data_IF_155744526357
#
_entry.id   IF_155744526357
#
_cell.length_a   1.000
_cell.length_b   1.000
_cell.length_c   1.000
_cell.angle_alpha   90.00
_cell.angle_beta   90.00
_cell.angle_gamma   90.00
#
_symmetry.space_group_name_H-M   'P 1'
#
loop_
_entity.id
_entity.type
_entity.pdbx_description
1 polymer ?
#
# COMPACT_ATOMS: atom_id res chain seq x y z
N UNK A 1 -0.36 3.69 -5.19
CA UNK A 1 0.33 2.65 -4.90
C UNK A 1 0.78 1.34 -5.72
N UNK A 2 1.78 1.13 -6.31
CA UNK A 2 2.66 0.49 -6.77
C UNK A 2 3.05 -0.77 -5.77
N UNK A 3 3.06 -2.33 -6.06
CA UNK A 3 3.14 -3.11 -5.45
C UNK A 3 4.02 -3.63 -6.29
N UNK A 4 5.33 -4.22 -6.22
CA UNK A 4 6.36 -4.70 -7.48
C UNK A 4 7.59 -6.04 -6.59
N UNK A 5 7.48 -6.70 -7.62
CA UNK A 5 8.08 -7.89 -7.53
C UNK A 5 9.59 -7.25 -7.72
N UNK A 6 10.75 -7.63 -7.19
CA UNK A 6 11.90 -7.13 -7.71
C UNK A 6 12.61 -8.80 -7.94
N UNK A 7 12.82 -9.58 -8.66
CA UNK A 7 13.54 -10.35 -9.56
C UNK A 7 15.26 -10.51 -9.63
N UNK A 8 15.29 -10.87 -8.14
CA UNK A 8 17.15 -11.26 -7.88
C UNK A 8 17.71 -11.58 -9.30
N UNK A 9 18.19 -11.02 -10.42
CA UNK A 9 19.09 -11.29 -11.66
C UNK A 9 20.07 -10.24 -12.07
N UNK A 10 20.96 -10.51 -13.19
CA UNK A 10 21.06 -9.59 -13.26
C UNK A 10 20.91 -8.48 -14.64
N UNK A 11 19.43 -8.83 -14.99
CA UNK A 11 18.74 -7.91 -15.91
C UNK A 11 17.68 -7.21 -14.86
N UNK A 12 17.53 -6.35 -13.97
CA UNK A 12 17.18 -5.81 -13.19
C UNK A 12 15.55 -5.59 -13.62
N UNK A 13 14.70 -6.72 -13.78
CA UNK A 13 13.30 -6.29 -14.38
C UNK A 13 12.19 -5.94 -13.16
N UNK A 14 11.45 -4.94 -12.48
CA UNK A 14 10.72 -5.06 -11.53
C UNK A 14 8.77 -5.38 -12.58
N UNK A 15 8.34 -6.33 -12.14
CA UNK A 15 7.17 -7.23 -11.90
C UNK A 15 5.85 -6.11 -11.40
N UNK A 16 5.09 -5.12 -12.19
CA UNK A 16 3.90 -4.46 -11.06
C UNK A 16 3.00 -5.52 -10.65
N UNK A 17 2.83 -6.27 -9.97
CA UNK A 17 2.23 -7.15 -9.08
C UNK A 17 0.63 -6.45 -9.18
N UNK A 18 0.01 -5.51 -8.85
CA UNK A 18 -0.76 -4.66 -8.10
C UNK A 18 -0.26 -3.19 -8.24
N UNK A 19 -1.81 -2.42 -8.44
CA UNK A 19 -1.75 -1.08 -8.02
C UNK A 19 -2.67 -0.60 -7.17
N UNK A 20 -3.15 -0.08 -5.76
CA UNK A 20 -3.70 0.83 -5.35
C UNK A 20 -4.12 2.01 -5.60
N UNK A 21 -4.90 2.47 -6.08
CA UNK A 21 -4.96 4.34 -6.37
C UNK A 21 -5.98 4.97 -5.21
N UNK A 22 -5.93 5.21 -4.30
CA UNK A 22 -6.25 6.47 -3.29
C UNK A 22 -6.98 6.88 -3.64
N UNK A 23 -8.43 7.59 -3.91
CA UNK A 23 -8.89 8.86 -3.70
C UNK A 23 -9.95 8.95 -2.48
N UNK A 24 -9.82 10.84 -2.07
CA UNK A 24 -10.07 11.29 -1.15
C UNK A 24 -11.77 11.35 -1.56
N UNK A 25 -12.30 11.89 -2.72
CA UNK A 25 -13.82 11.98 -3.32
C UNK A 25 -14.54 10.77 -3.88
N UNK A 26 -13.40 9.90 -4.39
CA UNK A 26 -14.35 8.67 -5.24
C UNK A 26 -13.69 7.53 -4.40
N UNK A 27 -14.30 6.46 -4.94
CA UNK A 27 -13.93 4.98 -4.36
C UNK A 27 -12.71 4.62 -4.96
N UNK A 28 -11.57 3.94 -3.98
CA UNK A 28 -10.49 3.63 -4.40
C UNK A 28 -10.41 2.40 -5.70
N UNK A 29 -9.28 2.39 -5.82
CA UNK A 29 -9.56 0.90 -7.09
C UNK A 29 -8.11 0.56 -6.99
N UNK A 30 -7.92 -0.78 -7.17
CA UNK A 30 -7.15 -1.94 -7.09
C UNK A 30 -7.11 -2.58 -8.59
N UNK A 31 -5.56 -2.19 -8.79
CA UNK A 31 -5.19 -2.68 -10.24
C UNK A 31 -4.64 -3.92 -10.18
N UNK A 32 -4.83 -5.48 -10.39
CA UNK A 32 -4.49 -6.44 -9.97
C UNK A 32 -4.67 -7.76 -11.19
N UNK A 33 -3.73 -8.33 -11.87
CA UNK A 33 -3.76 -8.89 -12.91
C UNK A 33 -4.18 -8.96 -14.06
N UNK A 34 -4.36 -6.97 -14.69
CA UNK A 34 -5.25 -6.80 -15.68
C UNK A 34 -6.40 -6.29 -15.48
N UNK A 35 -7.10 -6.90 -14.16
CA UNK A 35 -9.02 -6.45 -13.64
C UNK A 35 -8.32 -5.49 -12.53
N UNK A 36 -9.52 -4.24 -12.92
CA UNK A 36 -9.66 -3.10 -12.21
C UNK A 36 -10.98 -3.46 -10.90
N UNK A 37 -10.39 -3.94 -9.81
CA UNK A 37 -11.38 -3.78 -8.54
C UNK A 37 -12.05 -3.24 -7.78
N UNK A 38 -13.22 -2.10 -7.51
CA UNK A 38 -13.57 -1.55 -6.88
C UNK A 38 -12.53 -1.66 -5.53
N UNK A 39 -11.89 -0.73 -4.90
CA UNK A 39 -11.47 -1.19 -3.57
C UNK A 39 -12.99 -1.11 -2.37
N UNK A 40 -13.93 -0.41 -2.46
CA UNK A 40 -15.40 -0.13 -1.94
C UNK A 40 -15.68 -2.01 -1.04
N UNK A 41 -15.69 -2.66 -2.48
CA UNK A 41 -15.71 -4.18 -2.35
C UNK A 41 -14.41 -4.94 -1.27
N UNK A 42 -13.86 -4.43 -1.40
CA UNK A 42 -12.59 -5.00 -0.32
C UNK A 42 -12.71 -4.39 0.51
N UNK A 43 -12.67 -2.96 0.67
CA UNK A 43 -12.02 -1.64 1.97
C UNK A 43 -13.79 -1.11 2.61
N UNK A 44 -13.43 -1.16 3.94
CA UNK A 44 -14.37 -0.72 4.46
C UNK A 44 -13.72 0.69 5.21
N UNK A 45 -14.17 2.07 4.87
CA UNK A 45 -14.13 3.21 5.23
C UNK A 45 -15.05 3.64 6.35
N UNK A 46 -14.55 3.61 7.89
CA UNK A 46 -15.08 4.17 9.04
C UNK A 46 -15.67 5.66 8.91
N UNK A 47 -16.99 5.92 9.61
CA UNK A 47 -17.29 7.13 9.52
C UNK A 47 -16.20 7.96 10.36
N UNK A 48 -15.44 9.00 10.41
CA UNK A 48 -14.73 10.46 10.00
C UNK A 48 -13.30 9.75 10.50
N UNK A 49 -12.96 8.91 9.73
CA UNK A 49 -11.71 8.05 8.97
C UNK A 49 -11.26 8.50 7.83
N UNK A 50 -9.86 8.24 7.15
CA UNK A 50 -9.91 7.86 5.70
C UNK A 50 -9.11 6.65 5.68
N UNK A 51 -8.91 6.01 6.65
CA UNK A 51 -8.39 4.75 7.25
C UNK A 51 -9.10 3.75 6.38
N UNK A 52 -8.37 2.70 5.72
CA UNK A 52 -9.04 1.52 4.81
C UNK A 52 -8.98 0.18 5.38
N UNK A 53 -10.63 -0.24 6.32
CA UNK A 53 -10.10 -1.74 6.82
C UNK A 53 -10.05 -2.91 5.76
N UNK A 54 -10.16 -3.82 6.14
CA UNK A 54 -10.08 -5.33 5.50
C UNK A 54 -10.03 -6.55 6.65
N UNK A 55 -10.16 -7.70 6.06
CA UNK A 55 -9.79 -8.81 6.58
C UNK A 55 -9.06 -9.57 5.94
N UNK A 56 -8.17 -9.75 6.27
CA UNK A 56 -7.10 -10.90 5.37
C UNK A 56 -7.39 -12.02 4.87
N UNK A 57 -6.78 -13.25 4.42
CA UNK A 57 -6.95 -13.92 3.95
C UNK A 57 -6.57 -15.30 5.49
N UNK A 58 -6.00 -14.64 6.22
CA UNK A 58 -6.21 -15.16 7.68
C UNK A 58 -7.02 -15.27 8.78
N UNK A 59 -7.94 -13.90 8.43
CA UNK A 59 -9.23 -13.72 9.10
C UNK A 59 -8.46 -12.29 10.15
N UNK A 60 -7.34 -11.93 9.93
CA UNK A 60 -7.15 -11.23 11.22
C UNK A 60 -7.57 -9.58 10.38
N UNK A 61 -7.62 -8.43 11.43
CA UNK A 61 -8.19 -6.91 10.82
C UNK A 61 -7.08 -6.69 10.38
N UNK A 62 -7.11 -5.93 9.25
CA UNK A 62 -6.20 -4.86 9.46
C UNK A 62 -6.40 -3.92 8.79
N UNK A 63 -5.76 -2.42 8.70
CA UNK A 63 -5.75 -1.16 8.32
C UNK A 63 -5.18 -0.61 7.36
N UNK A 64 -5.46 0.26 6.35
CA UNK A 64 -4.35 1.04 5.66
C UNK A 64 -4.18 2.12 6.49
N UNK A 65 -3.47 2.83 6.89
CA UNK A 65 -3.42 4.00 7.65
C UNK A 65 -3.20 5.13 6.22
N UNK A 66 -3.83 6.20 5.86
CA UNK A 66 -3.49 6.97 4.29
C UNK A 66 -3.52 8.48 5.69
N UNK A 67 -2.29 9.06 5.57
CA UNK A 67 -1.94 10.33 6.09
C UNK A 67 -2.24 11.28 4.79
N UNK A 68 -2.60 12.27 5.62
CA UNK A 68 -2.75 13.31 4.28
C UNK A 68 -1.68 14.06 4.31
N UNK A 69 -0.67 14.30 5.20
CA UNK A 69 0.40 14.67 5.13
C UNK A 69 1.58 14.59 4.81
N UNK A 70 1.39 12.86 4.98
CA UNK A 70 2.38 11.99 4.33
C UNK A 70 2.10 11.14 3.31
N UNK A 71 2.56 11.46 1.94
CA UNK A 71 2.20 10.26 1.19
C UNK A 71 2.18 8.90 1.63
N UNK A 72 2.96 8.73 2.51
CA UNK A 72 3.17 7.01 2.76
C UNK A 72 2.36 6.62 3.54
N UNK A 73 1.57 5.22 2.88
CA UNK A 73 0.41 4.32 3.60
C UNK A 73 1.24 3.34 4.59
N UNK A 74 0.32 3.24 5.33
CA UNK A 74 1.01 2.15 6.45
C UNK A 74 -0.03 1.42 6.62
N UNK A 75 0.73 -0.31 6.79
CA UNK A 75 -0.46 -1.24 6.71
C UNK A 75 0.14 -1.86 7.98
N UNK A 76 -1.35 -1.66 8.71
CA UNK A 76 -0.76 -2.43 10.56
C UNK A 76 -1.87 -3.90 10.59
N UNK A 77 -1.84 -4.03 11.71
CA UNK A 77 -3.28 -4.55 12.56
C UNK A 77 -3.88 -3.78 13.10
N UNK A 78 -5.30 -4.34 13.11
CA UNK A 78 -6.58 -3.21 13.76
C UNK A 78 -6.00 -2.65 15.08
N UNK A 79 -5.57 -4.29 16.22
CA UNK A 79 -5.68 -4.18 17.61
C UNK A 79 -3.66 -3.48 17.69
N UNK A 80 -3.12 -3.29 16.91
CA UNK A 80 -1.57 -3.60 17.29
C UNK A 80 -1.55 -2.03 16.54
N UNK A 81 -0.27 -1.31 16.93
CA UNK A 81 0.65 -0.47 16.12
C UNK A 81 1.56 -0.84 15.24
N UNK A 82 1.79 -2.31 15.08
CA UNK A 82 2.90 -2.80 14.51
C UNK A 82 2.60 -2.37 12.79
N UNK A 83 3.68 -1.73 12.24
CA UNK A 83 4.04 -1.29 10.88
C UNK A 83 4.26 -2.61 10.53
N UNK A 84 3.27 -3.27 9.65
CA UNK A 84 3.57 -4.76 8.67
C UNK A 84 4.09 -4.13 7.47
N UNK A 85 3.73 -3.05 6.74
CA UNK A 85 4.30 -2.17 5.26
C UNK A 85 4.17 -1.35 5.47
N UNK A 86 5.29 -0.42 4.66
CA UNK A 86 4.91 0.90 4.49
C UNK A 86 4.98 1.10 3.43
N UNK A 87 4.30 1.98 2.47
CA UNK A 87 4.79 2.75 1.37
C UNK A 87 5.83 4.12 1.17
N UNK A 88 6.63 3.96 0.07
CA UNK A 88 6.96 4.99 0.22
C UNK A 88 7.29 5.41 -1.11
N UNK A 89 7.31 7.14 -1.30
CA UNK A 89 7.27 7.93 -2.17
C UNK A 89 8.69 7.99 -3.22
N UNK A 90 8.13 8.47 -4.62
CA UNK A 90 9.56 8.93 -5.44
C UNK A 90 10.34 9.70 -4.71
N UNK A 91 11.75 9.01 -4.35
CA UNK A 91 12.33 10.31 -3.57
C UNK A 91 13.74 10.85 -5.09
N UNK A 92 13.69 11.98 -5.33
CA UNK A 92 14.20 12.82 -6.23
C UNK A 92 15.69 13.23 -6.18
N UNK A 93 16.30 13.20 -4.64
CA UNK A 93 17.77 12.80 -4.49
C UNK A 93 18.09 14.30 -3.55
N UNK A 94 16.75 15.30 -3.37
CA UNK A 94 17.16 16.37 -2.99
C UNK A 94 17.80 16.49 -1.65
N UNK A 95 17.54 15.66 -0.65
CA UNK A 95 17.75 15.42 0.66
C UNK A 95 18.62 14.27 1.08
N UNK A 96 18.42 12.78 0.45
CA UNK A 96 18.38 11.75 0.53
C UNK A 96 18.57 10.77 -1.02
N UNK A 97 19.21 9.47 -1.10
CA UNK A 97 19.27 9.48 -2.02
C UNK A 97 17.92 9.25 -3.00
N UNK A 98 18.44 9.09 -4.38
CA UNK A 98 17.05 8.87 -5.17
C UNK A 98 16.36 7.43 -5.20
N UNK A 99 15.28 7.12 -5.18
CA UNK A 99 14.79 5.96 -5.42
C UNK A 99 13.57 6.20 -5.72
N UNK A 100 13.03 5.16 -6.75
CA UNK A 100 11.64 4.88 -7.39
C UNK A 100 10.41 4.87 -5.88
N UNK A 101 9.18 4.78 -6.09
CA UNK A 101 8.35 4.36 -5.22
C UNK A 101 8.17 3.06 -4.65
N UNK A 102 8.66 2.21 -3.86
CA UNK A 102 8.57 1.13 -3.14
C UNK A 102 7.67 0.68 -1.71
N UNK A 103 7.61 -0.51 -1.73
CA UNK A 103 6.39 -1.14 -0.55
C UNK A 103 7.65 -1.65 0.62
N UNK A 104 7.73 -1.26 1.62
CA UNK A 104 8.90 -1.91 2.88
C UNK A 104 7.76 -2.82 3.19
N UNK A 105 8.32 -4.09 3.70
CA UNK A 105 7.59 -4.82 4.40
C UNK A 105 8.49 -5.26 5.59
N UNK A 106 7.88 -5.38 6.59
CA UNK A 106 8.31 -5.97 7.91
C UNK A 106 8.97 -7.35 8.14
N UNK A 107 10.22 -7.85 8.30
CA UNK A 107 10.35 -9.00 8.62
C UNK A 107 9.75 -9.74 9.38
N UNK A 108 9.15 -9.08 10.00
CA UNK A 108 8.37 -10.00 11.08
C UNK A 108 7.00 -10.48 10.52
N UNK A 109 7.01 -9.82 8.90
CA UNK A 109 5.78 -10.85 8.59
C UNK A 109 5.98 -12.42 8.04
#
# INVERSE_FOLDING_TARGET
>A
MAIRKHTGGSLGGSEELAVINWHVFRSDEIRFGGQVIKADDMFTQRWFSSDRHFIGPDGCAYKWKLSLSDVNCVLQPEDSQDQLAKSHDRNFGIRSPSHPPYLEISPSV
#
